data_IF_615117422553
#
_entry.id   IF_615117422553
#
_cell.length_a   1.000
_cell.length_b   1.000
_cell.length_c   1.000
_cell.angle_alpha   90.00
_cell.angle_beta   90.00
_cell.angle_gamma   90.00
#
_symmetry.space_group_name_H-M   'P 1'
#
loop_
_entity.id
_entity.type
_entity.pdbx_description
1 polymer ?
#
# COMPACT_ATOMS: atom_id res chain seq x y z
N UNK A 1 10.96 29.44 -2.83
CA UNK A 1 11.43 28.31 -3.11
C UNK A 1 11.49 27.55 -1.47
N UNK A 2 10.58 26.40 -1.94
CA UNK A 2 9.84 25.49 -0.78
C UNK A 2 9.18 24.36 -1.10
N UNK A 3 8.51 24.71 -2.26
CA UNK A 3 7.34 23.46 -2.54
C UNK A 3 8.36 22.59 -3.68
N UNK A 4 9.51 22.63 -4.56
CA UNK A 4 9.78 21.56 -5.30
C UNK A 4 10.75 20.49 -4.40
N UNK A 5 11.26 21.11 -2.88
CA UNK A 5 11.91 19.81 -1.97
C UNK A 5 10.80 18.62 -1.35
N UNK A 6 9.43 19.61 -1.11
CA UNK A 6 8.47 18.21 -0.07
C UNK A 6 7.98 17.70 -1.45
N UNK A 7 7.59 17.63 -2.65
CA UNK A 7 6.86 17.09 -2.99
C UNK A 7 7.74 15.57 -3.94
N UNK A 8 8.94 16.11 -3.84
CA UNK A 8 10.48 14.92 -4.47
C UNK A 8 10.45 14.12 -2.94
N UNK A 9 10.29 14.37 -1.87
CA UNK A 9 10.41 13.44 -0.68
C UNK A 9 8.93 13.08 -0.32
N UNK A 10 7.80 13.21 -0.42
CA UNK A 10 6.55 12.95 -0.31
C UNK A 10 6.33 11.66 -1.29
N UNK A 11 6.85 11.85 -2.67
CA UNK A 11 6.42 11.18 -3.66
C UNK A 11 7.56 9.73 -3.76
N UNK A 12 8.83 9.91 -3.36
CA UNK A 12 9.85 8.76 -2.76
C UNK A 12 9.19 8.10 -1.59
N UNK A 13 8.26 8.55 -0.68
CA UNK A 13 7.77 8.29 0.55
C UNK A 13 6.54 7.40 0.44
N UNK A 14 5.82 8.04 -0.94
CA UNK A 14 4.53 7.30 -1.18
C UNK A 14 4.66 5.86 -2.03
N UNK A 15 5.91 5.99 -2.91
CA UNK A 15 6.06 4.90 -3.41
C UNK A 15 6.72 3.50 -2.89
N UNK A 16 7.52 4.02 -1.71
CA UNK A 16 8.10 2.96 -0.62
C UNK A 16 7.55 2.14 0.36
N UNK A 17 6.10 3.09 0.44
CA UNK A 17 5.15 2.65 1.87
C UNK A 17 3.82 2.00 1.32
N UNK A 18 3.82 2.61 -0.66
CA UNK A 18 2.68 1.91 -1.03
C UNK A 18 2.77 0.26 -1.23
N UNK A 19 4.21 -0.03 -1.76
CA UNK A 19 5.29 -1.25 -2.03
C UNK A 19 4.86 -2.21 -0.98
N UNK A 20 5.58 -1.56 0.18
CA UNK A 20 5.26 -1.81 1.52
C UNK A 20 4.21 -3.07 1.87
N UNK A 21 2.98 -2.13 2.01
CA UNK A 21 1.67 -2.61 1.58
C UNK A 21 1.01 -3.14 0.76
N UNK A 22 1.29 -3.96 -0.64
CA UNK A 22 1.65 -4.48 -1.58
C UNK A 22 2.40 -5.86 -1.05
N UNK A 23 3.57 -5.74 -0.69
CA UNK A 23 4.23 -7.22 -0.15
C UNK A 23 3.56 -7.32 0.68
N UNK A 24 3.04 -6.90 1.59
CA UNK A 24 2.26 -7.31 2.92
C UNK A 24 1.37 -8.22 2.59
N UNK A 25 0.35 -8.05 2.00
CA UNK A 25 -0.24 -8.76 2.02
C UNK A 25 -0.22 -10.49 0.69
N UNK A 26 0.64 -10.28 0.07
CA UNK A 26 1.49 -11.44 -0.40
C UNK A 26 2.27 -12.24 0.35
N UNK A 27 2.74 -11.72 1.19
CA UNK A 27 3.21 -12.31 2.44
C UNK A 27 2.78 -13.22 3.42
N UNK A 28 0.88 -12.91 2.92
CA UNK A 28 -0.33 -13.45 3.79
C UNK A 28 -0.50 -12.53 5.08
N UNK A 29 0.00 -11.08 5.35
CA UNK A 29 0.14 -10.44 6.64
C UNK A 29 -1.09 -9.54 6.29
N UNK A 30 -2.24 -9.77 7.73
CA UNK A 30 -3.14 -9.10 7.33
C UNK A 30 -3.39 -7.50 7.59
N UNK A 31 -4.48 -6.95 7.56
CA UNK A 31 -4.26 -5.30 7.95
C UNK A 31 -4.03 -5.10 8.99
N UNK A 32 -4.37 -5.84 10.22
CA UNK A 32 -3.98 -5.89 11.75
C UNK A 32 -2.16 -5.89 11.85
N UNK A 33 -1.52 -6.41 10.85
CA UNK A 33 0.07 -6.47 11.39
C UNK A 33 0.74 -5.26 11.30
N UNK A 34 0.29 -4.17 10.70
CA UNK A 34 1.34 -2.97 10.94
C UNK A 34 0.48 -2.01 12.12
N UNK A 35 1.64 -1.24 12.47
CA UNK A 35 1.49 -0.79 14.14
C UNK A 35 0.92 1.16 13.94
N UNK A 36 1.20 1.05 12.57
CA UNK A 36 0.38 2.39 12.53
C UNK A 36 -1.30 2.70 12.53
N UNK A 37 -2.10 2.60 13.56
CA UNK A 37 -3.56 2.63 13.83
C UNK A 37 -3.91 4.11 14.10
N UNK A 38 -3.33 5.10 13.67
CA UNK A 38 -3.28 6.72 14.03
C UNK A 38 -3.91 7.41 12.96
N UNK A 39 -4.37 7.13 11.78
CA UNK A 39 -5.14 7.47 10.45
C UNK A 39 -3.92 8.64 9.86
N UNK A 40 -2.64 8.37 10.36
CA UNK A 40 -1.56 8.83 9.49
C UNK A 40 -1.71 8.73 7.72
N UNK A 41 -0.91 9.52 6.63
CA UNK A 41 -0.78 9.60 5.78
C UNK A 41 -0.11 8.38 5.23
N UNK A 42 1.18 7.89 5.56
CA UNK A 42 1.44 6.93 5.96
C UNK A 42 0.68 5.70 5.66
N UNK A 43 -0.26 5.35 6.66
CA UNK A 43 -0.97 4.54 6.85
C UNK A 43 -1.65 4.01 5.58
N UNK A 44 -2.57 5.42 5.31
CA UNK A 44 -3.60 4.94 4.14
C UNK A 44 -2.96 4.78 2.73
N UNK A 45 -1.78 4.74 2.75
CA UNK A 45 -0.78 4.83 1.17
C UNK A 45 -0.83 3.33 1.28
N UNK A 46 -0.04 2.90 3.03
CA UNK A 46 0.27 1.14 2.89
C UNK A 46 -1.09 0.51 2.76
N UNK A 47 -2.42 0.61 3.35
CA UNK A 47 -3.83 0.11 3.12
C UNK A 47 -3.88 0.19 1.91
N UNK A 48 -3.60 1.24 0.81
CA UNK A 48 -4.04 1.28 -0.66
C UNK A 48 -3.42 0.48 -1.30
N UNK A 49 -1.79 0.55 -1.12
CA UNK A 49 -1.41 -1.02 -1.64
C UNK A 49 -1.60 -1.85 -1.32
N UNK A 50 -2.00 -2.95 -0.31
CA UNK A 50 -2.31 -3.65 0.36
C UNK A 50 -3.49 -4.09 -0.16
N UNK A 51 -4.39 -3.20 -0.56
CA UNK A 51 -6.15 -3.25 -1.10
C UNK A 51 -6.04 -3.61 -2.29
N UNK A 52 -4.84 -2.55 -3.46
CA UNK A 52 -4.78 -3.14 -4.30
C UNK A 52 -4.32 -4.67 -4.71
N UNK A 53 -3.04 -5.17 -4.14
CA UNK A 53 -2.67 -6.38 -3.94
C UNK A 53 -3.84 -7.41 -4.12
N UNK A 54 -4.49 -7.16 -2.80
CA UNK A 54 -5.96 -8.02 -2.53
C UNK A 54 -6.44 -7.87 -3.85
N UNK A 55 -7.10 -6.87 -4.25
CA UNK A 55 -8.01 -6.51 -5.76
C UNK A 55 -7.76 -7.21 -6.94
N UNK A 56 -5.89 -7.11 -7.29
CA UNK A 56 -5.36 -7.95 -8.27
C UNK A 56 -5.32 -9.41 -8.33
N UNK A 57 -5.07 -10.10 -6.95
CA UNK A 57 -5.34 -11.78 -6.49
C UNK A 57 -7.10 -12.02 -6.66
N UNK A 58 -7.90 -11.25 -6.11
CA UNK A 58 -9.01 -11.68 -6.26
C UNK A 58 -9.56 -11.70 -7.84
N UNK A 59 -8.94 -10.98 -8.42
CA UNK A 59 -9.53 -10.58 -10.19
C UNK A 59 -8.61 -11.99 -10.77
N UNK A 60 -7.39 -12.27 -10.45
CA UNK A 60 -6.70 -13.55 -11.00
C UNK A 60 -7.86 -14.54 -10.39
N UNK A 61 -7.55 -14.74 -9.16
CA UNK A 61 -8.50 -16.19 -8.92
C UNK A 61 -9.72 -16.47 -9.22
N UNK A 62 -10.56 -15.28 -9.74
CA UNK A 62 -12.07 -15.56 -10.32
C UNK A 62 -11.42 -15.86 -12.02
N UNK A 63 -10.12 -15.39 -12.75
CA UNK A 63 -9.81 -16.09 -14.05
C UNK A 63 -10.09 -17.62 -14.17
N UNK A 64 -8.96 -17.67 -12.94
CA UNK A 64 -8.92 -19.35 -12.90
C UNK A 64 -10.35 -20.05 -13.00
N UNK A 65 -11.41 -19.27 -12.58
CA UNK A 65 -12.55 -20.07 -12.25
C UNK A 65 -13.74 -20.14 -13.28
N UNK A 66 -13.95 -19.47 -14.23
CA UNK A 66 -14.57 -18.95 -15.43
C UNK A 66 -13.34 -20.56 -16.36
#
# INVERSE_FOLDING_TARGET
MNETQQEADDEQAYELIYDQGKAAFWDGKGVWCHDHHDGSFEQRLWLDGWTEAKRQHDTRAQRTRN
#
